data_IF_742852341066
#
_entry.id   IF_742852341066
#
_cell.length_a   1.000
_cell.length_b   1.000
_cell.length_c   1.000
_cell.angle_alpha   90.00
_cell.angle_beta   90.00
_cell.angle_gamma   90.00
#
_symmetry.space_group_name_H-M   'P 1'
#
loop_
_entity.id
_entity.type
_entity.pdbx_description
1 polymer ?
#
# COMPACT_ATOMS: atom_id res chain seq x y z
N UNK A 1 22.73 -20.17 -9.72
CA UNK A 1 21.03 -19.89 -9.77
C UNK A 1 20.41 -19.77 -8.52
N UNK A 2 20.64 -20.44 -7.44
CA UNK A 2 20.18 -20.46 -6.09
C UNK A 2 20.34 -18.88 -5.70
N UNK A 3 21.33 -18.03 -5.59
CA UNK A 3 21.50 -16.73 -5.42
C UNK A 3 20.60 -15.81 -5.36
N UNK A 4 20.24 -16.07 -6.94
CA UNK A 4 18.75 -15.08 -7.61
C UNK A 4 17.54 -15.47 -7.43
N UNK A 5 17.16 -16.79 -7.12
CA UNK A 5 15.97 -17.23 -6.84
C UNK A 5 15.75 -16.77 -5.34
N UNK A 6 17.25 -16.93 -3.89
CA UNK A 6 17.06 -16.39 -2.71
C UNK A 6 16.41 -14.85 -2.57
N UNK A 7 17.47 -13.95 -4.14
CA UNK A 7 16.86 -12.61 -4.01
C UNK A 7 15.58 -12.13 -4.85
N UNK A 8 15.12 -13.06 -5.08
CA UNK A 8 13.85 -12.70 -5.92
C UNK A 8 12.83 -13.28 -4.33
N UNK A 9 12.96 -14.47 -3.91
CA UNK A 9 12.22 -14.56 -2.33
C UNK A 9 12.04 -13.79 -1.62
N UNK A 10 13.58 -13.11 -1.17
CA UNK A 10 13.40 -12.23 -0.16
C UNK A 10 12.68 -10.41 -0.30
N UNK A 11 12.94 -10.44 -1.96
CA UNK A 11 12.36 -9.21 -2.22
C UNK A 11 10.73 -9.06 -2.48
N UNK A 12 10.07 -10.22 -2.78
CA UNK A 12 9.00 -10.99 -2.73
C UNK A 12 7.90 -10.86 -1.10
N UNK A 13 9.11 -11.63 -0.27
CA UNK A 13 9.08 -11.47 0.99
C UNK A 13 8.36 -10.16 1.76
N UNK A 14 10.05 -9.43 1.25
CA UNK A 14 9.96 -7.92 1.92
C UNK A 14 8.65 -7.21 1.36
N UNK A 15 7.92 -7.37 0.10
CA UNK A 15 6.93 -6.67 -0.52
C UNK A 15 5.74 -7.26 0.24
N UNK A 16 5.92 -8.17 0.71
CA UNK A 16 4.61 -8.33 1.86
C UNK A 16 4.33 -8.59 3.17
N UNK A 17 5.84 -8.12 3.62
CA UNK A 17 5.64 -8.17 4.95
C UNK A 17 5.18 -6.93 5.47
N UNK A 18 5.38 -5.80 4.86
CA UNK A 18 4.82 -4.61 5.49
C UNK A 18 3.34 -4.49 5.55
N UNK A 19 2.64 -4.90 4.81
CA UNK A 19 1.12 -5.17 4.71
C UNK A 19 0.35 -6.59 5.66
N UNK A 20 1.21 -7.82 5.72
CA UNK A 20 1.18 -8.46 7.13
C UNK A 20 1.44 -7.66 8.32
N UNK A 21 2.27 -6.97 8.81
CA UNK A 21 2.82 -6.43 9.67
C UNK A 21 1.64 -5.41 10.22
N UNK A 22 1.15 -4.76 9.08
CA UNK A 22 0.13 -3.45 9.54
C UNK A 22 -1.13 -4.25 9.65
N UNK A 23 -1.37 -5.37 8.92
CA UNK A 23 -2.22 -6.04 9.68
C UNK A 23 -2.40 -6.94 10.71
N UNK A 24 -1.31 -7.38 11.48
CA UNK A 24 -0.86 -7.99 12.84
C UNK A 24 -0.93 -7.07 13.88
N UNK A 25 -0.42 -5.85 13.35
CA UNK A 25 -0.56 -4.80 14.41
C UNK A 25 -2.24 -4.32 14.91
N UNK A 26 -2.78 -4.07 13.74
CA UNK A 26 -4.22 -3.61 13.65
C UNK A 26 -4.58 -4.85 14.37
N UNK A 27 -4.59 -5.82 13.86
CA UNK A 27 -5.61 -7.17 14.70
C UNK A 27 -4.93 -6.89 16.50
N UNK A 28 -4.01 -6.83 17.12
CA UNK A 28 -3.63 -7.40 18.16
C UNK A 28 -4.09 -6.08 19.35
N UNK A 29 -3.56 -4.97 18.04
CA UNK A 29 -4.50 -3.19 18.79
C UNK A 29 -5.65 -3.35 19.12
N UNK A 30 -6.74 -3.67 18.03
CA UNK A 30 -8.16 -3.71 18.29
C UNK A 30 -8.38 -5.11 19.50
N UNK A 31 -7.85 -5.64 19.59
CA UNK A 31 -7.72 -6.66 20.67
C UNK A 31 -7.42 -5.88 22.16
N UNK A 32 -6.59 -5.60 22.22
CA UNK A 32 -6.20 -4.88 23.41
C UNK A 32 -6.44 -3.61 23.69
N UNK A 33 -7.03 -2.38 22.85
CA UNK A 33 -7.30 -1.23 23.38
C UNK A 33 -8.46 -0.89 22.99
N UNK A 34 -9.34 -1.84 22.35
CA UNK A 34 -10.85 -1.61 21.60
C UNK A 34 -10.80 -1.29 20.37
N UNK A 35 -11.48 -1.42 19.60
CA UNK A 35 -12.12 -0.97 18.28
C UNK A 35 -12.14 0.72 18.28
N UNK A 36 -12.70 1.53 19.30
CA UNK A 36 -12.73 2.58 19.25
C UNK A 36 -11.48 3.57 18.84
N UNK A 37 -10.65 3.20 20.07
CA UNK A 37 -8.82 3.89 20.52
C UNK A 37 -8.54 3.85 19.29
N UNK A 38 -8.49 1.99 18.57
CA UNK A 38 -7.25 2.26 17.64
C UNK A 38 -8.01 2.70 16.37
N UNK A 39 -9.16 3.42 15.97
CA UNK A 39 -9.78 3.69 14.71
C UNK A 39 -9.77 5.21 15.05
N UNK A 40 -8.97 6.09 16.29
CA UNK A 40 -8.74 7.27 16.11
C UNK A 40 -7.37 7.12 15.96
N UNK A 41 -6.23 5.94 15.83
CA UNK A 41 -5.01 5.66 15.03
C UNK A 41 -4.80 5.40 13.74
N UNK A 42 -6.25 4.92 13.57
CA UNK A 42 -6.23 4.72 11.97
C UNK A 42 -6.40 5.86 11.26
N UNK A 43 -7.54 6.87 11.88
CA UNK A 43 -7.92 7.89 11.25
C UNK A 43 -6.52 9.29 11.38
N UNK A 44 -5.45 9.13 12.21
CA UNK A 44 -3.97 9.42 12.31
C UNK A 44 -3.52 9.36 10.94
N UNK A 45 -3.19 7.71 10.93
CA UNK A 45 -2.08 7.01 9.75
C UNK A 45 -2.76 7.41 8.90
N UNK A 46 -3.92 7.39 8.03
CA UNK A 46 -4.36 7.89 7.13
C UNK A 46 -4.22 9.11 6.53
N UNK A 47 -4.37 10.08 7.38
CA UNK A 47 -4.09 11.41 7.22
C UNK A 47 -2.61 11.20 6.56
N UNK A 48 -1.94 10.65 7.45
CA UNK A 48 -0.54 11.00 7.48
C UNK A 48 0.30 10.37 5.91
N UNK A 49 -0.28 8.85 5.62
CA UNK A 49 -0.13 8.56 4.76
C UNK A 49 -0.42 8.67 3.42
N UNK A 50 -1.82 10.08 3.21
CA UNK A 50 -1.85 10.55 2.45
C UNK A 50 -1.48 11.72 1.83
N UNK A 51 -0.46 12.16 3.15
CA UNK A 51 0.62 13.59 2.94
C UNK A 51 1.62 12.73 2.47
N UNK A 52 2.35 11.67 2.68
CA UNK A 52 3.21 11.16 2.08
C UNK A 52 3.14 10.54 1.27
N UNK A 53 2.08 10.05 0.50
CA UNK A 53 1.91 9.60 -0.81
C UNK A 53 2.00 10.49 -1.89
N UNK A 54 1.20 12.09 -1.47
CA UNK A 54 1.32 13.64 -2.18
C UNK A 54 3.33 13.43 -2.55
N UNK A 55 3.71 14.01 -1.20
CA UNK A 55 4.96 14.41 -0.86
C UNK A 55 6.01 13.15 -2.22
N UNK A 56 5.69 11.99 -1.80
CA UNK A 56 6.70 11.26 -3.02
C UNK A 56 6.40 11.45 -4.24
N UNK A 57 5.21 12.03 -5.02
CA UNK A 57 5.40 12.28 -6.17
C UNK A 57 5.63 11.19 -7.66
N UNK A 58 5.93 10.17 -7.23
CA UNK A 58 6.75 8.98 -8.39
C UNK A 58 7.64 9.14 -8.39
N UNK A 59 8.49 9.53 -7.20
CA UNK A 59 10.23 9.13 -6.79
C UNK A 59 10.51 7.97 -7.46
N UNK A 60 10.16 7.42 -6.69
CA UNK A 60 11.14 5.80 -6.82
C UNK A 60 11.13 5.16 -7.82
N UNK A 61 10.01 5.06 -8.93
CA UNK A 61 10.06 4.49 -10.46
C UNK A 61 11.22 5.13 -11.35
N UNK A 62 10.80 6.53 -11.06
CA UNK A 62 11.76 7.59 -11.91
C UNK A 62 13.22 7.52 -11.89
N UNK A 63 13.57 7.55 -10.17
CA UNK A 63 15.18 6.94 -9.59
C UNK A 63 15.66 5.98 -10.37
N UNK A 64 14.86 4.68 -9.50
CA UNK A 64 15.39 3.55 -10.65
C UNK A 64 15.57 3.52 -12.13
N UNK A 65 15.03 4.15 -12.55
CA UNK A 65 15.28 4.59 -14.22
C UNK A 65 16.73 5.50 -14.57
N UNK A 66 16.48 6.66 -13.60
CA UNK A 66 17.62 7.25 -13.93
C UNK A 66 19.25 6.97 -13.66
N UNK A 67 18.49 6.06 -12.20
CA UNK A 67 20.20 5.60 -11.61
C UNK A 67 20.80 4.43 -12.70
N UNK A 68 19.69 3.92 -13.72
CA UNK A 68 20.27 2.66 -14.95
C UNK A 68 20.97 3.73 -15.88
N UNK A 69 20.41 4.66 -16.18
CA UNK A 69 21.20 5.64 -17.24
C UNK A 69 22.04 6.25 -16.84
N UNK A 70 22.58 6.60 -15.51
CA UNK A 70 23.68 7.07 -15.06
C UNK A 70 24.29 6.64 -13.72
N UNK A 71 24.87 5.56 -13.77
CA UNK A 71 25.48 5.06 -12.94
C UNK A 71 26.23 5.53 -11.77
N UNK A 72 27.63 6.44 -12.28
CA UNK A 72 28.35 6.69 -11.84
C UNK A 72 27.90 8.82 -10.80
N UNK A 73 26.72 8.68 -10.94
CA UNK A 73 25.73 10.15 -10.73
C UNK A 73 24.63 9.91 -9.78
N UNK A 74 24.52 8.69 -8.74
CA UNK A 74 23.52 8.12 -8.31
C UNK A 74 23.09 8.71 -7.14
N UNK A 75 24.18 9.31 -6.21
CA UNK A 75 23.48 10.07 -4.84
C UNK A 75 23.28 10.98 -5.33
N UNK A 76 23.66 12.02 -6.44
CA UNK A 76 23.41 13.04 -6.74
C UNK A 76 21.88 13.23 -7.22
N UNK A 77 21.97 12.08 -8.22
CA UNK A 77 19.95 11.79 -8.45
C UNK A 77 19.52 11.80 -7.20
N UNK A 78 19.71 11.39 -6.29
CA UNK A 78 18.92 10.59 -5.12
C UNK A 78 18.74 12.33 -4.46
N UNK A 79 19.82 13.11 -3.90
CA UNK A 79 19.84 14.18 -3.37
C UNK A 79 19.14 15.03 -4.16
N UNK A 80 18.94 15.42 -5.16
CA UNK A 80 18.60 16.36 -5.99
C UNK A 80 16.67 16.07 -5.66
N UNK A 81 16.71 14.70 -5.86
CA UNK A 81 15.13 14.54 -5.78
C UNK A 81 14.56 14.42 -4.18
N UNK A 82 15.52 14.10 -3.47
CA UNK A 82 14.93 14.11 -2.03
C UNK A 82 14.72 15.64 -1.64
N UNK A 83 15.57 16.22 -2.00
CA UNK A 83 15.45 17.91 -1.82
C UNK A 83 14.58 18.67 -2.28
N UNK A 84 14.22 17.97 -3.93
CA UNK A 84 13.18 18.91 -4.84
C UNK A 84 11.72 18.14 -4.12
N UNK A 85 11.40 16.78 -3.59
CA UNK A 85 10.62 16.81 -2.80
C UNK A 85 10.27 17.64 -1.55
N UNK A 86 11.36 17.16 -0.70
CA UNK A 86 10.93 18.11 0.80
C UNK A 86 10.28 19.52 0.54
N UNK A 87 10.53 19.84 -0.92
CA UNK A 87 9.30 21.31 -1.07
C UNK A 87 8.10 20.92 -0.89
N UNK A 88 7.79 19.87 -0.72
CA UNK A 88 6.43 19.29 -0.16
C UNK A 88 6.21 19.22 0.90
N UNK A 89 7.10 19.49 2.10
CA UNK A 89 6.98 18.97 3.52
C UNK A 89 6.29 20.06 3.97
N UNK A 90 5.99 21.14 3.74
CA UNK A 90 5.02 22.41 4.30
C UNK A 90 3.38 22.09 4.06
N UNK A 91 2.84 20.58 3.08
CA UNK A 91 1.83 19.68 3.02
C UNK A 91 1.22 19.53 4.24
N UNK A 92 2.19 19.04 5.18
CA UNK A 92 2.29 18.34 6.51
C UNK A 92 1.72 19.01 7.79
N UNK A 93 1.79 20.32 6.94
CA UNK A 93 1.07 21.78 8.27
C UNK A 93 -0.45 21.56 8.53
N UNK A 94 -0.88 21.19 6.84
CA UNK A 94 -2.69 21.05 6.59
C UNK A 94 -2.44 19.84 8.50
N UNK A 95 -1.84 19.00 8.80
CA UNK A 95 -1.94 18.64 9.97
C UNK A 95 -2.71 19.24 10.89
N UNK A 96 -2.73 20.72 11.49
CA UNK A 96 -2.48 21.42 12.45
C UNK A 96 -4.56 21.89 12.48
N UNK A 97 -4.92 21.95 11.30
CA UNK A 97 -6.34 21.39 11.03
C UNK A 97 -6.85 20.74 11.71
N UNK A 98 -6.79 19.54 11.47
CA UNK A 98 -7.34 18.30 11.85
C UNK A 98 -6.85 17.61 13.12
N UNK A 99 -5.66 18.34 14.23
CA UNK A 99 -5.27 17.51 15.23
C UNK A 99 -5.20 18.80 16.27
N UNK A 100 -4.96 18.43 17.47
CA UNK A 100 -4.80 19.34 18.28
C UNK A 100 -3.06 19.48 18.38
N UNK A 101 -2.80 20.25 18.59
CA UNK A 101 -1.27 21.06 18.23
C UNK A 101 0.21 20.11 18.31
N UNK A 102 -0.14 19.00 20.06
CA UNK A 102 1.05 18.06 20.02
C UNK A 102 0.67 16.88 19.39
N UNK A 103 -0.44 16.50 18.90
CA UNK A 103 -0.60 15.44 18.65
C UNK A 103 -0.13 15.65 16.82
N UNK A 104 -0.68 16.61 16.49
CA UNK A 104 -0.17 17.52 14.92
C UNK A 104 1.18 17.23 14.87
N UNK A 105 2.23 17.60 16.12
CA UNK A 105 3.54 18.04 15.56
C UNK A 105 4.26 16.40 15.37
N UNK A 106 3.63 15.44 16.42
CA UNK A 106 3.97 14.23 16.43
C UNK A 106 3.43 13.63 14.72
N UNK A 107 2.63 13.45 14.30
CA UNK A 107 1.91 13.11 12.82
C UNK A 107 3.16 13.67 12.05
N UNK A 108 3.37 15.09 12.18
CA UNK A 108 4.23 15.86 10.92
C UNK A 108 5.89 15.11 11.09
N UNK A 109 6.37 14.71 12.97
CA UNK A 109 7.56 14.04 12.91
C UNK A 109 7.34 12.99 12.06
N UNK A 110 6.38 12.21 12.01
CA UNK A 110 6.45 10.64 11.65
C UNK A 110 5.91 11.19 10.48
N UNK A 111 5.49 11.88 9.68
CA UNK A 111 5.34 11.87 7.82
C UNK A 111 6.94 12.48 7.34
N UNK A 112 7.66 13.47 8.30
CA UNK A 112 9.08 13.57 7.99
C UNK A 112 9.96 12.33 7.81
N UNK A 113 9.41 11.51 8.85
CA UNK A 113 10.59 10.00 8.93
C UNK A 113 9.91 9.13 7.78
N UNK A 114 8.62 8.97 7.49
CA UNK A 114 8.09 7.89 6.65
C UNK A 114 8.34 8.21 5.12
N UNK A 115 8.43 9.98 4.70
CA UNK A 115 9.05 10.66 3.29
C UNK A 115 10.42 10.32 3.23
N UNK A 116 11.25 10.31 4.34
CA UNK A 116 12.56 9.99 4.13
C UNK A 116 12.95 8.33 4.03
N UNK A 117 12.00 7.46 4.92
CA UNK A 117 12.37 6.23 4.70
C UNK A 117 12.42 5.91 2.92
N UNK A 118 10.82 6.46 2.91
CA UNK A 118 10.34 6.41 1.54
C UNK A 118 11.60 6.44 0.18
N UNK A 119 11.96 7.32 0.55
CA UNK A 119 13.39 8.53 -0.53
C UNK A 119 14.37 7.07 -0.60
N UNK A 120 14.60 6.59 0.12
CA UNK A 120 15.58 5.44 0.47
C UNK A 120 15.40 4.39 -0.12
N UNK A 121 14.02 3.84 -1.00
CA UNK A 121 13.79 2.69 -1.26
C UNK A 121 14.47 2.16 -2.55
N UNK A 122 14.61 4.07 -3.64
CA UNK A 122 15.37 3.31 -4.77
C UNK A 122 16.91 3.16 -4.60
N UNK A 123 17.35 3.54 -3.79
CA UNK A 123 18.77 3.61 -3.29
C UNK A 123 19.08 1.79 -2.90
N UNK A 124 17.83 1.50 -1.81
CA UNK A 124 17.80 -0.20 -1.63
C UNK A 124 17.67 -0.56 -2.74
N UNK A 125 16.61 -0.49 -3.84
CA UNK A 125 16.42 -1.46 -5.10
C UNK A 125 17.66 -1.49 -5.96
N UNK A 126 18.17 -0.35 -6.08
CA UNK A 126 19.32 -0.43 -7.25
C UNK A 126 20.39 -0.90 -6.28
N UNK A 127 20.94 -1.31 -5.14
CA UNK A 127 21.93 -1.92 -4.28
C UNK A 127 21.50 -3.01 -4.44
N UNK A 128 20.37 -3.58 -4.21
CA UNK A 128 19.98 -5.01 -3.83
C UNK A 128 19.71 -5.36 -2.40
N UNK A 129 19.99 -4.02 -1.29
CA UNK A 129 19.80 -4.70 0.35
C UNK A 129 18.63 -4.61 0.72
N UNK A 130 17.93 -5.77 -0.22
CA UNK A 130 16.40 -5.97 0.52
C UNK A 130 16.31 -7.04 1.62
N UNK A 131 17.38 -7.79 2.19
CA UNK A 131 17.37 -8.27 3.41
C UNK A 131 17.75 -7.23 4.52
N UNK A 132 18.00 -5.97 4.64
CA UNK A 132 18.40 -5.02 5.22
C UNK A 132 16.92 -4.67 5.15
N UNK A 133 16.36 -4.03 4.47
CA UNK A 133 15.02 -3.70 4.74
C UNK A 133 13.91 -4.35 5.01
N UNK A 134 14.07 -5.41 4.86
CA UNK A 134 12.85 -6.39 6.21
C UNK A 134 13.48 -6.54 6.95
N UNK A 135 14.86 -7.21 7.18
CA UNK A 135 15.26 -7.08 8.93
C UNK A 135 14.83 -5.72 9.76
N UNK A 136 14.57 -4.24 8.56
CA UNK A 136 14.47 -3.17 9.50
C UNK A 136 13.01 -2.93 9.99
N UNK A 137 12.01 -3.53 8.67
CA UNK A 137 10.84 -3.69 8.27
C UNK A 137 10.30 -5.21 9.98
N UNK A 138 11.20 -5.64 9.97
CA UNK A 138 10.79 -6.68 11.49
C UNK A 138 11.41 -6.06 12.52
N UNK A 139 12.14 -5.50 12.57
CA UNK A 139 12.39 -4.42 13.99
C UNK A 139 11.46 -3.63 14.56
N UNK A 140 11.21 -2.67 13.46
CA UNK A 140 10.12 -2.05 13.60
C UNK A 140 8.96 -2.45 13.93
N UNK A 141 8.03 -3.61 13.38
CA UNK A 141 7.23 -3.83 13.79
C UNK A 141 7.24 -4.69 15.37
N UNK A 142 8.59 -5.42 15.66
CA UNK A 142 8.67 -5.95 16.82
C UNK A 142 8.56 -4.59 17.69
N UNK A 143 9.20 -3.42 17.73
CA UNK A 143 8.89 -2.56 18.42
C UNK A 143 7.64 -1.82 18.90
N UNK A 144 6.93 -1.55 17.53
CA UNK A 144 5.36 -1.47 17.73
C UNK A 144 4.36 -2.68 18.34
N UNK A 145 4.56 -3.69 18.16
CA UNK A 145 3.97 -4.84 18.69
C UNK A 145 3.76 -5.04 20.10
N UNK A 146 5.59 -5.06 20.95
CA UNK A 146 6.06 -4.77 21.93
C UNK A 146 5.26 -4.06 22.64
N UNK A 147 4.97 -3.03 22.42
CA UNK A 147 4.16 -1.91 23.18
C UNK A 147 2.67 -1.77 23.01
N UNK A 148 2.11 -2.79 22.14
CA UNK A 148 1.30 -2.79 22.04
C UNK A 148 0.43 -4.00 23.70
N UNK A 149 1.86 -4.86 23.65
CA UNK A 149 1.36 -5.83 24.94
C UNK A 149 1.80 -5.14 26.39
N UNK A 150 2.99 -4.37 26.08
CA UNK A 150 3.58 -3.71 27.68
C UNK A 150 2.28 -2.38 27.95
N UNK A 151 1.75 -2.03 27.39
CA UNK A 151 1.23 -0.14 27.14
C UNK A 151 -0.57 -1.03 27.97
N UNK A 152 -0.90 -0.52 29.28
CA UNK A 152 -1.84 -0.84 29.60
C UNK A 152 -3.00 -0.10 28.99
N UNK A 153 -3.12 0.71 28.70
CA UNK A 153 -3.85 2.02 28.50
C UNK A 153 -3.73 2.49 26.88
N UNK A 154 -4.69 2.78 26.21
CA UNK A 154 -4.14 3.19 24.96
C UNK A 154 -4.40 5.32 24.87
N UNK A 155 -3.37 5.70 24.49
CA UNK A 155 -3.05 7.33 24.15
C UNK A 155 -2.31 7.18 22.92
N UNK A 156 -3.32 8.09 21.99
CA UNK A 156 -2.76 8.42 20.70
C UNK A 156 -1.23 8.98 20.84
N UNK A 157 -1.10 9.73 21.24
CA UNK A 157 0.39 10.44 21.63
C UNK A 157 1.03 9.83 21.93
N UNK A 158 1.07 8.79 22.36
CA UNK A 158 1.94 7.57 23.17
C UNK A 158 2.41 6.75 22.34
N UNK A 159 1.30 6.29 21.28
CA UNK A 159 1.32 5.37 19.83
C UNK A 159 2.38 6.12 19.13
N UNK A 160 1.88 7.51 18.28
CA UNK A 160 2.33 7.98 17.91
C UNK A 160 4.02 8.37 18.18
N UNK A 161 4.27 8.58 19.21
CA UNK A 161 5.83 8.57 19.67
C UNK A 161 6.38 7.43 19.17
N UNK A 162 5.84 6.20 19.57
CA UNK A 162 6.50 4.67 19.46
C UNK A 162 7.03 4.41 18.03
N UNK A 163 5.65 4.71 17.10
CA UNK A 163 5.68 5.15 15.77
C UNK A 163 6.95 6.05 15.11
N UNK A 164 7.00 7.32 15.53
CA UNK A 164 8.46 7.96 15.32
C UNK A 164 9.86 7.12 15.73
N UNK A 165 9.57 6.31 16.75
CA UNK A 165 10.90 5.88 17.37
C UNK A 165 10.99 4.38 16.38
N UNK A 166 10.13 3.82 16.55
CA UNK A 166 9.75 2.67 15.25
C UNK A 166 10.62 3.12 14.04
N UNK A 167 10.32 4.07 13.65
CA UNK A 167 10.45 4.75 11.80
C UNK A 167 11.88 5.46 12.38
N UNK A 168 12.32 5.88 13.03
CA UNK A 168 14.05 6.30 13.61
C UNK A 168 14.55 5.10 13.51
N UNK A 169 14.31 4.37 14.52
CA UNK A 169 15.57 3.17 14.08
C UNK A 169 15.46 2.47 12.49
N UNK A 170 14.51 2.28 11.90
CA UNK A 170 13.98 1.89 9.99
C UNK A 170 15.40 2.46 9.80
N UNK A 171 15.15 4.17 9.66
CA UNK A 171 16.00 4.61 9.05
C UNK A 171 16.74 4.73 9.32
N UNK A 172 17.57 4.70 10.56
CA UNK A 172 19.42 4.90 11.14
C UNK A 172 19.63 3.21 10.41
N UNK A 173 19.02 2.39 10.70
CA UNK A 173 19.71 1.25 10.13
C UNK A 173 19.96 0.98 8.75
N UNK A 174 18.98 1.66 7.82
CA UNK A 174 19.07 1.63 6.53
C UNK A 174 20.12 2.79 6.19
N UNK A 175 20.34 4.20 7.05
CA UNK A 175 21.34 4.78 6.49
C UNK A 175 22.48 4.26 7.06
N UNK A 176 22.67 3.38 7.98
CA UNK A 176 24.23 3.05 8.30
C UNK A 176 24.69 1.87 7.08
N UNK A 177 23.52 1.05 6.54
CA UNK A 177 23.85 0.10 5.86
C UNK A 177 24.33 0.58 4.25
N UNK A 178 23.54 1.90 4.00
CA UNK A 178 23.42 2.14 2.33
C UNK A 178 24.99 3.27 2.74
N UNK A 179 25.71 3.57 3.90
CA UNK A 179 26.66 4.50 4.00
C UNK A 179 26.24 5.98 3.01
N UNK A 180 25.26 6.18 3.45
CA UNK A 180 25.02 7.26 2.78
C UNK A 180 25.60 8.72 3.28
N UNK A 181 25.92 8.96 4.62
CA UNK A 181 27.56 9.63 5.11
C UNK A 181 28.59 9.84 4.51
N UNK A 182 29.11 8.38 4.02
CA UNK A 182 29.87 8.26 2.84
C UNK A 182 30.22 9.69 1.58
N UNK A 183 29.05 9.60 0.62
CA UNK A 183 28.60 9.81 -0.49
C UNK A 183 28.68 11.48 -0.42
N UNK A 184 29.11 12.36 -1.30
CA UNK A 184 29.39 13.41 -1.39
C UNK A 184 27.81 13.92 -1.35
N UNK A 185 27.23 14.60 -0.41
CA UNK A 185 26.16 15.76 -0.84
C UNK A 185 25.92 16.57 -1.81
N UNK A 186 24.89 16.46 -2.78
CA UNK A 186 24.87 17.76 -3.38
C UNK A 186 23.37 18.15 -3.18
N UNK A 187 23.79 19.36 -3.45
CA UNK A 187 22.26 20.45 -2.83
C UNK A 187 22.09 20.80 -4.35
N UNK A 188 21.00 20.40 -5.29
CA UNK A 188 19.97 20.80 -6.16
C UNK A 188 18.90 20.74 -6.31
N UNK A 189 18.26 21.70 -6.22
CA UNK A 189 17.01 21.56 -6.35
C UNK A 189 16.28 21.49 -8.40
N UNK A 190 15.45 20.48 -8.94
CA UNK A 190 15.33 21.08 -9.69
C UNK A 190 13.27 20.77 -9.94
N UNK A 191 12.71 21.90 -10.40
CA UNK A 191 11.48 21.82 -10.95
C UNK A 191 11.21 20.84 -12.30
N UNK A 192 11.85 20.30 -13.22
CA UNK A 192 12.51 19.55 -13.74
C UNK A 192 11.81 18.12 -13.83
N UNK A 193 12.15 18.10 -12.85
CA UNK A 193 12.04 16.50 -11.82
C UNK A 193 10.38 16.17 -11.11
N UNK A 194 9.94 17.48 -11.39
CA UNK A 194 8.17 17.34 -10.50
C UNK A 194 7.28 16.83 -12.17
N UNK A 195 7.90 17.53 -13.49
CA UNK A 195 6.98 17.56 -14.61
C UNK A 195 7.67 15.29 -15.03
N UNK A 196 9.25 15.38 -15.11
CA UNK A 196 9.61 13.88 -15.43
C UNK A 196 9.02 13.08 -14.24
N UNK A 197 8.47 13.23 -13.36
CA UNK A 197 7.97 12.05 -12.47
C UNK A 197 6.20 11.75 -12.43
N UNK A 198 5.68 12.81 -13.54
CA UNK A 198 4.35 13.28 -13.31
C UNK A 198 3.29 12.20 -13.46
N UNK A 199 3.79 11.62 -14.41
CA UNK A 199 3.66 10.15 -15.03
C UNK A 199 3.21 9.21 -13.96
N UNK A 200 4.54 8.90 -13.48
CA UNK A 200 4.61 7.89 -12.43
C UNK A 200 3.62 8.31 -11.02
N UNK A 201 3.86 9.45 -10.85
CA UNK A 201 2.54 9.85 -9.97
C UNK A 201 1.49 9.34 -10.10
N UNK A 202 0.98 9.83 -11.09
CA UNK A 202 -0.53 9.42 -11.60
C UNK A 202 -0.78 7.97 -11.95
N UNK A 203 0.35 7.27 -12.21
CA UNK A 203 0.08 5.85 -12.17
C UNK A 203 0.06 5.50 -10.50
N UNK A 204 0.72 5.97 -9.99
CA UNK A 204 0.60 5.55 -8.30
C UNK A 204 -0.66 6.22 -7.59
N UNK A 205 -1.41 7.28 -7.87
CA UNK A 205 -2.52 7.97 -8.12
C UNK A 205 -3.47 7.06 -7.87
N UNK A 206 -3.37 6.48 -9.39
CA UNK A 206 -4.90 5.99 -9.97
C UNK A 206 -5.04 4.68 -8.63
N UNK A 207 -3.59 3.88 -8.54
CA UNK A 207 -3.46 2.55 -7.74
C UNK A 207 -3.90 3.06 -6.41
N UNK A 208 -3.51 4.25 -5.63
CA UNK A 208 -4.06 4.46 -4.29
C UNK A 208 -5.56 4.72 -4.17
N UNK A 209 -5.82 5.58 -4.83
CA UNK A 209 -7.62 6.16 -4.88
C UNK A 209 -7.85 4.41 -5.14
N UNK A 210 -7.61 4.23 -5.86
CA UNK A 210 -8.80 2.67 -6.77
C UNK A 210 -9.05 1.86 -5.10
N UNK A 211 -7.74 2.13 -4.56
CA UNK A 211 -7.98 1.24 -2.96
C UNK A 211 -7.82 1.32 -1.88
N UNK A 212 -7.78 2.59 -1.42
CA UNK A 212 -8.80 3.16 -0.50
C UNK A 212 -9.44 4.38 -0.60
N UNK A 213 -10.15 4.57 -1.40
CA UNK A 213 -10.75 5.72 -1.55
C UNK A 213 -12.55 5.17 -1.14
N UNK A 214 -12.80 4.07 -0.83
CA UNK A 214 -13.88 3.25 0.03
C UNK A 214 -13.46 3.73 1.47
N UNK A 215 -12.66 3.45 2.21
CA UNK A 215 -11.87 3.48 3.38
C UNK A 215 -11.70 5.22 3.45
N UNK A 216 -11.62 6.08 2.86
CA UNK A 216 -11.78 7.39 3.19
C UNK A 216 -13.03 7.79 3.84
N UNK A 217 -13.70 7.11 2.87
CA UNK A 217 -15.47 7.81 3.07
C UNK A 217 -15.80 7.23 4.05
N UNK A 218 -15.82 5.29 4.42
CA UNK A 218 -15.82 5.26 5.93
C UNK A 218 -15.15 6.07 7.01
N UNK A 219 -13.89 6.74 7.01
CA UNK A 219 -13.35 7.67 7.84
C UNK A 219 -13.85 8.53 8.19
N UNK A 220 -14.76 9.48 6.84
CA UNK A 220 -15.36 10.50 6.93
C UNK A 220 -16.68 10.49 7.81
N UNK A 221 -17.80 9.17 7.16
CA UNK A 221 -18.58 9.08 7.60
C UNK A 221 -19.22 8.63 8.76
N UNK A 222 -18.43 7.40 8.84
CA UNK A 222 -19.16 6.62 10.32
C UNK A 222 -17.82 6.83 11.39
N UNK A 223 -18.50 6.12 12.94
CA UNK A 223 -17.99 6.21 14.11
C UNK A 223 -16.64 5.53 14.21
N UNK A 224 -15.50 5.82 14.98
CA UNK A 224 -14.15 5.12 14.65
C UNK A 224 -14.17 3.94 15.00
N UNK A 225 -15.24 3.32 16.21
CA UNK A 225 -15.01 1.37 15.83
C UNK A 225 -15.50 1.15 14.41
N UNK A 226 -16.45 1.76 13.71
CA UNK A 226 -16.91 0.73 12.70
C UNK A 226 -15.53 0.80 11.77
N UNK A 227 -14.94 2.15 11.83
CA UNK A 227 -13.54 2.60 10.55
C UNK A 227 -12.93 1.71 11.38
N UNK A 228 -12.38 1.15 12.14
CA UNK A 228 -11.34 -0.11 12.74
C UNK A 228 -11.55 -1.42 11.89
N UNK A 229 -12.86 -1.49 12.29
CA UNK A 229 -13.55 -2.84 11.93
C UNK A 229 -13.32 -3.26 10.05
N UNK A 230 -13.65 -1.91 9.82
CA UNK A 230 -13.74 -1.84 8.18
C UNK A 230 -12.53 -2.11 7.59
N UNK A 231 -11.09 -0.82 8.22
CA UNK A 231 -10.06 -1.60 7.82
C UNK A 231 -9.10 -2.35 8.29
N UNK A 232 -9.90 -3.04 9.05
CA UNK A 232 -8.87 -4.39 9.41
C UNK A 232 -9.21 -5.83 8.14
N UNK A 233 -10.72 -5.83 8.13
CA UNK A 233 -11.51 -6.25 7.28
C UNK A 233 -10.68 -6.23 5.82
N UNK A 234 -10.99 -4.78 5.46
CA UNK A 234 -10.42 -4.62 3.77
C UNK A 234 -9.23 -4.76 3.83
N UNK A 235 -8.22 -4.45 4.52
CA UNK A 235 -6.61 -5.09 4.52
C UNK A 235 -6.54 -6.27 4.33
N UNK A 236 -7.63 -6.84 5.24
CA UNK A 236 -7.34 -8.83 5.11
C UNK A 236 -7.75 -9.20 3.97
N UNK A 237 -8.97 -8.49 3.24
CA UNK A 237 -9.41 -8.62 1.84
C UNK A 237 -8.40 -8.37 0.49
N UNK A 238 -7.75 -7.13 0.77
CA UNK A 238 -6.46 -6.95 0.38
C UNK A 238 -5.42 -7.60 -0.24
N UNK A 239 -4.64 -8.04 0.89
CA UNK A 239 -4.09 -9.29 1.25
C UNK A 239 -4.11 -10.39 0.49
N UNK A 240 -5.85 -10.76 0.11
CA UNK A 240 -5.73 -12.09 -0.57
C UNK A 240 -6.28 -11.80 -1.99
N UNK A 241 -6.07 -10.56 -2.42
CA UNK A 241 -6.20 -9.63 -3.81
C UNK A 241 -5.02 -9.53 -4.17
N UNK A 242 -3.61 -9.49 -3.30
CA UNK A 242 -2.47 -8.87 -3.49
C UNK A 242 -1.59 -10.63 -4.13
N UNK A 243 -1.99 -11.62 -3.70
CA UNK A 243 -1.44 -12.73 -3.76
C UNK A 243 -2.12 -13.32 -5.63
N UNK A 244 -2.63 -12.37 -5.96
CA UNK A 244 -2.71 -12.57 -7.66
C UNK A 244 -1.72 -12.28 -8.83
N UNK A 245 -0.99 -11.15 -8.14
CA UNK A 245 0.12 -10.35 -8.53
C UNK A 245 1.22 -11.38 -8.06
N UNK A 246 1.21 -11.66 -6.71
CA UNK A 246 1.96 -12.72 -6.20
C UNK A 246 2.81 -14.27 -6.78
N UNK A 247 1.48 -14.44 -7.46
CA UNK A 247 1.33 -15.98 -8.57
C UNK A 247 2.18 -15.60 -10.02
N UNK A 248 2.15 -14.27 -10.59
CA UNK A 248 2.39 -13.94 -11.78
C UNK A 248 4.00 -13.07 -11.55
N UNK A 249 4.14 -13.10 -10.14
CA UNK A 249 5.68 -12.03 -9.91
C UNK A 249 6.86 -12.47 -10.72
N UNK A 250 6.69 -13.82 -10.15
CA UNK A 250 8.38 -14.39 -10.86
C UNK A 250 8.20 -14.32 -12.64
N UNK A 251 7.21 -14.44 -12.80
CA UNK A 251 7.50 -14.22 -14.64
C UNK A 251 7.18 -12.64 -15.24
N UNK A 252 6.93 -11.81 -14.03
CA UNK A 252 6.97 -10.00 -14.30
C UNK A 252 7.63 -9.95 -15.76
N UNK A 253 9.16 -9.95 -15.42
CA UNK A 253 10.65 -9.84 -16.14
C UNK A 253 10.22 -10.48 -17.53
N UNK A 254 10.10 -12.01 -17.76
CA UNK A 254 9.38 -12.56 -19.26
C UNK A 254 7.94 -12.22 -19.51
N UNK A 255 7.85 -11.85 -19.04
CA UNK A 255 6.06 -11.99 -19.48
C UNK A 255 5.84 -10.46 -20.52
N UNK A 256 6.92 -10.38 -21.17
CA UNK A 256 6.75 -8.64 -22.06
C UNK A 256 7.87 -9.61 -23.38
N UNK A 257 8.45 -11.03 -22.72
CA UNK A 257 8.67 -12.24 -24.18
C UNK A 257 7.75 -13.01 -24.26
N UNK A 258 6.94 -13.06 -23.62
CA UNK A 258 5.67 -14.93 -23.75
C UNK A 258 5.16 -14.56 -25.26
N UNK A 259 4.74 -15.54 -25.86
CA UNK A 259 3.84 -15.85 -27.02
C UNK A 259 2.49 -15.88 -26.04
N UNK A 260 1.78 -15.31 -27.00
CA UNK A 260 0.39 -15.39 -26.74
C UNK A 260 -0.33 -16.46 -25.85
N UNK A 261 -0.39 -17.25 -26.55
CA UNK A 261 -0.68 -18.84 -26.35
C UNK A 261 0.12 -19.25 -24.67
N UNK A 262 0.89 -18.73 -24.05
CA UNK A 262 1.35 -18.83 -22.57
C UNK A 262 0.84 -18.23 -21.90
N UNK A 263 0.80 -16.80 -22.35
CA UNK A 263 -0.26 -15.93 -22.01
C UNK A 263 -2.29 -15.95 -21.34
N UNK A 264 -2.10 -16.83 -22.31
CA UNK A 264 -3.49 -17.68 -22.39
C UNK A 264 -3.76 -18.63 -21.40
N UNK A 265 -2.28 -19.74 -21.31
CA UNK A 265 -2.48 -20.16 -20.45
C UNK A 265 -2.18 -20.05 -18.74
N UNK A 266 -1.15 -19.07 -18.52
CA UNK A 266 -1.38 -18.28 -17.06
C UNK A 266 -2.63 -17.81 -17.26
N UNK A 267 -3.71 -17.03 -18.18
CA UNK A 267 -4.70 -16.44 -17.33
C UNK A 267 -5.39 -17.62 -16.92
N UNK A 268 -5.83 -18.74 -17.55
CA UNK A 268 -6.66 -20.18 -17.23
C UNK A 268 -5.66 -20.73 -16.07
N UNK A 269 -4.49 -21.10 -15.66
CA UNK A 269 -4.61 -21.48 -14.58
C UNK A 269 -4.64 -20.04 -12.97
N UNK A 270 -4.05 -19.26 -13.33
CA UNK A 270 -4.36 -17.87 -12.23
C UNK A 270 -6.00 -17.96 -12.24
N UNK A 271 -6.93 -18.25 -12.94
CA UNK A 271 -8.30 -18.21 -12.68
C UNK A 271 -8.81 -19.21 -12.37
N UNK A 272 -8.08 -20.92 -12.59
CA UNK A 272 -8.36 -21.83 -11.50
C UNK A 272 -8.07 -21.68 -10.65
N UNK A 273 -6.85 -21.29 -10.11
CA UNK A 273 -6.25 -21.55 -8.48
C UNK A 273 -7.06 -20.29 -8.14
N UNK A 274 -7.88 -18.95 -8.74
CA UNK A 274 -8.28 -17.94 -7.60
C UNK A 274 -9.49 -18.66 -6.59
N UNK A 275 -10.54 -19.78 -7.41
CA UNK A 275 -11.72 -19.94 -6.31
C UNK A 275 -11.41 -20.99 -4.98
N UNK A 276 -10.65 -21.74 -5.35
CA UNK A 276 -10.06 -22.80 -3.75
C UNK A 276 -9.30 -21.86 -2.91
N UNK A 277 -8.48 -20.98 -3.63
CA UNK A 277 -7.61 -20.55 -2.83
C UNK A 277 -8.41 -19.01 -2.03
N UNK A 278 -9.30 -18.36 -2.91
CA UNK A 278 -10.02 -17.31 -2.36
C UNK A 278 -10.95 -17.81 -1.07
N UNK A 279 -11.63 -18.74 -1.27
CA UNK A 279 -12.57 -19.40 -0.44
C UNK A 279 -12.18 -19.71 0.35
N UNK A 280 -10.75 -20.42 0.58
CA UNK A 280 -9.78 -21.28 1.84
C UNK A 280 -9.49 -19.43 2.57
N UNK A 281 -8.85 -18.98 2.14
CA UNK A 281 -8.29 -17.69 2.36
C UNK A 281 -9.35 -16.48 3.41
N UNK A 282 -10.41 -16.85 2.78
CA UNK A 282 -12.23 -15.92 3.24
C UNK A 282 -12.24 -16.67 3.96
N UNK A 283 -12.24 -18.44 4.22
CA UNK A 283 -12.78 -18.98 5.51
C UNK A 283 -11.75 -18.58 6.86
N UNK A 284 -10.51 -18.38 6.40
CA UNK A 284 -9.81 -18.13 7.49
C UNK A 284 -9.41 -16.62 8.09
N UNK A 285 -9.87 -15.69 6.90
CA UNK A 285 -10.16 -14.23 7.53
C UNK A 285 -11.31 -14.45 7.87
N UNK A 286 -12.46 -15.30 7.82
CA UNK A 286 -13.32 -14.83 8.63
C UNK A 286 -13.18 -15.51 10.37
N UNK A 287 -12.63 -16.60 9.91
CA UNK A 287 -12.23 -17.14 11.69
C UNK A 287 -11.35 -16.17 12.12
N UNK A 288 -10.29 -15.65 11.45
CA UNK A 288 -9.30 -14.71 12.15
C UNK A 288 -10.11 -13.54 12.84
N UNK A 289 -10.92 -12.68 12.37
CA UNK A 289 -11.37 -11.31 12.51
C UNK A 289 -12.69 -11.81 13.07
N UNK A 290 -13.83 -12.74 13.43
CA UNK A 290 -14.51 -13.65 14.29
C UNK A 290 -14.14 -13.77 15.69
N UNK A 291 -13.45 -14.63 15.41
CA UNK A 291 -13.06 -15.45 16.79
C UNK A 291 -11.86 -15.11 17.77
N UNK A 292 -11.04 -13.94 16.74
CA UNK A 292 -10.10 -13.54 17.22
C UNK A 292 -9.79 -12.20 17.53
N UNK A 293 -10.28 -11.66 16.46
CA UNK A 293 -10.98 -9.99 16.73
C UNK A 293 -12.28 -9.41 17.26
N UNK A 294 -13.06 -10.56 17.08
CA UNK A 294 -14.40 -10.40 17.85
C UNK A 294 -15.00 -8.72 16.94
N UNK A 295 -15.04 -9.31 15.49
CA UNK A 295 -15.97 -7.87 14.94
C UNK A 295 -17.29 -8.25 15.21
N UNK A 296 -17.82 -9.31 15.42
CA UNK A 296 -19.36 -9.41 14.98
C UNK A 296 -19.66 -9.21 14.02
N UNK A 297 -19.23 -9.22 12.92
CA UNK A 297 -19.25 -9.05 11.40
C UNK A 297 -20.72 -9.29 10.64
N UNK A 298 -21.56 -9.23 10.00
CA UNK A 298 -22.33 -10.48 9.37
C UNK A 298 -21.77 -10.70 8.36
N UNK A 299 -22.20 -12.51 8.75
CA UNK A 299 -21.64 -13.70 7.23
C UNK A 299 -21.83 -12.88 6.08
N UNK A 300 -22.80 -12.02 5.61
CA UNK A 300 -23.21 -12.02 4.30
C UNK A 300 -21.73 -10.80 3.99
N UNK A 301 -21.26 -10.11 5.22
CA UNK A 301 -19.93 -8.98 4.47
C UNK A 301 -18.47 -9.85 4.05
N UNK A 302 -18.48 -11.34 4.62
CA UNK A 302 -17.13 -11.75 4.74
C UNK A 302 -17.61 -12.68 3.20
N UNK A 303 -19.06 -13.14 2.66
CA UNK A 303 -18.93 -13.51 1.74
C UNK A 303 -18.70 -12.87 0.53
N UNK A 304 -19.32 -11.64 0.60
CA UNK A 304 -19.15 -10.28 -0.65
C UNK A 304 -17.67 -10.01 -0.65
N UNK A 305 -16.73 -9.62 0.65
CA UNK A 305 -15.57 -9.63 0.61
C UNK A 305 -14.97 -10.70 -0.36
N UNK A 306 -15.17 -12.39 -0.01
CA UNK A 306 -14.46 -13.02 -0.68
C UNK A 306 -14.72 -13.19 -2.13
N UNK A 307 -16.01 -12.77 -2.40
CA UNK A 307 -16.34 -12.53 -3.88
C UNK A 307 -15.50 -11.66 -4.58
N UNK A 308 -15.39 -9.96 -3.72
CA UNK A 308 -14.84 -9.06 -4.57
C UNK A 308 -13.60 -8.77 -4.79
N UNK A 309 -12.73 -10.11 -4.40
CA UNK A 309 -11.41 -10.78 -4.52
C UNK A 309 -11.04 -11.24 -5.51
N UNK A 310 -12.08 -12.04 -6.28
CA UNK A 310 -11.96 -13.34 -7.35
C UNK A 310 -11.89 -12.47 -8.83
N UNK A 311 -12.54 -11.27 -8.66
CA UNK A 311 -12.32 -10.34 -10.04
C UNK A 311 -10.91 -9.98 -10.21
N UNK A 312 -10.13 -9.72 -9.11
CA UNK A 312 -8.55 -9.35 -9.52
C UNK A 312 -7.96 -10.27 -10.21
N UNK A 313 -7.93 -11.62 -9.75
CA UNK A 313 -7.20 -13.08 -10.49
C UNK A 313 -7.55 -12.88 -11.76
N UNK A 314 -8.40 -12.61 -12.04
CA UNK A 314 -8.98 -12.41 -13.62
C UNK A 314 -8.96 -11.59 -14.33
N UNK A 315 -7.93 -10.30 -13.75
CA UNK A 315 -7.96 -8.74 -15.06
C UNK A 315 -6.65 -9.01 -14.85
N UNK A 316 -5.88 -9.17 -13.61
CA UNK A 316 -4.53 -9.16 -13.58
C UNK A 316 -2.80 -9.11 -14.33
N UNK A 317 -3.54 -10.40 -15.01
CA UNK A 317 -2.45 -10.63 -16.19
C UNK A 317 -3.18 -9.96 -17.43
N UNK A 318 -4.64 -9.65 -17.88
CA UNK A 318 -4.66 -8.20 -18.81
C UNK A 318 -4.10 -7.05 -18.59
N UNK A 319 -4.19 -6.32 -17.14
CA UNK A 319 -3.34 -5.21 -16.74
C UNK A 319 -1.65 -5.36 -17.25
N UNK A 320 -1.29 -6.83 -16.98
CA UNK A 320 0.33 -7.06 -17.58
C UNK A 320 0.37 -6.85 -19.35
N UNK A 321 -0.52 -7.37 -19.67
CA UNK A 321 -0.88 -7.16 -21.44
C UNK A 321 -0.63 -5.77 -21.93
N UNK A 322 -1.58 -5.13 -20.78
CA UNK A 322 -1.43 -3.34 -21.53
C UNK A 322 -0.23 -2.86 -21.04
N UNK A 323 0.43 -3.11 -19.84
CA UNK A 323 1.58 -2.44 -19.89
C UNK A 323 2.89 -3.21 -20.93
N UNK A 324 2.73 -4.47 -21.38
CA UNK A 324 3.40 -4.83 -22.44
C UNK A 324 3.24 -4.28 -23.80
N UNK A 325 2.18 -3.98 -24.05
CA UNK A 325 1.55 -3.19 -25.35
C UNK A 325 1.64 -1.46 -24.76
N UNK A 326 2.26 -0.80 -24.31
CA UNK A 326 2.42 0.35 -23.48
C UNK A 326 1.65 1.28 -23.85
N UNK A 327 -0.21 0.80 -23.21
CA UNK A 327 -1.19 1.16 -22.68
C UNK A 327 -1.54 1.31 -21.36
N UNK A 328 -0.17 1.65 -20.52
CA UNK A 328 -0.22 2.45 -19.23
C UNK A 328 -1.25 3.55 -18.77
N UNK A 329 -1.46 4.83 -20.31
CA UNK A 329 -2.53 5.72 -20.46
C UNK A 329 -4.52 4.87 -19.90
N UNK A 330 -4.45 3.84 -20.69
CA UNK A 330 -5.92 3.36 -20.89
C UNK A 330 -6.15 2.49 -19.04
N UNK A 331 -4.71 1.82 -18.92
CA UNK A 331 -4.94 1.48 -17.09
C UNK A 331 -5.50 2.71 -16.40
N UNK A 332 -4.56 3.51 -16.13
CA UNK A 332 -4.48 5.00 -15.71
C UNK A 332 -6.42 5.31 -15.48
N UNK A 333 -6.88 5.53 -17.19
CA UNK A 333 -7.95 5.95 -17.14
C UNK A 333 -9.43 4.87 -16.58
N UNK A 334 -9.20 3.44 -17.42
CA UNK A 334 -9.91 2.28 -16.41
C UNK A 334 -10.15 2.69 -14.76
N UNK A 335 -8.88 2.98 -13.90
CA UNK A 335 -8.73 3.30 -12.43
C UNK A 335 -9.13 4.28 -12.16
N UNK A 336 -8.92 5.85 -12.81
CA UNK A 336 -9.68 6.57 -12.24
C UNK A 336 -10.95 6.36 -12.34
N UNK A 337 -11.67 6.06 -13.87
CA UNK A 337 -12.97 5.79 -13.68
C UNK A 337 -13.96 5.18 -12.85
N UNK A 338 -13.45 3.80 -12.19
CA UNK A 338 -13.81 2.91 -11.30
C UNK A 338 -13.80 3.62 -9.82
N UNK A 339 -12.13 4.24 -9.90
CA UNK A 339 -12.65 4.83 -8.38
C UNK A 339 -13.20 5.85 -8.08
N UNK A 340 -13.68 6.60 -8.94
CA UNK A 340 -14.85 7.47 -9.15
C UNK A 340 -16.21 7.22 -9.20
N UNK A 341 -16.49 5.93 -9.61
CA UNK A 341 -17.60 5.07 -9.48
C UNK A 341 -17.81 4.19 -8.63
N UNK A 342 -16.42 4.01 -7.55
CA UNK A 342 -16.59 3.16 -6.27
C UNK A 342 -16.83 4.45 -5.24
N UNK A 343 -16.23 5.69 -5.39
CA UNK A 343 -16.15 6.85 -4.64
C UNK A 343 -18.19 7.28 -4.32
N UNK A 344 -18.61 6.96 -5.61
CA UNK A 344 -20.46 7.32 -5.55
C UNK A 344 -20.62 6.01 -5.09
N UNK A 345 -20.74 4.87 -5.70
CA UNK A 345 -21.20 3.80 -4.55
C UNK A 345 -21.38 4.08 -3.38
N UNK A 346 -19.88 4.03 -2.70
CA UNK A 346 -20.01 3.74 -1.36
C UNK A 346 -20.42 4.75 -1.07
N UNK A 347 -20.67 5.71 -0.97
CA UNK A 347 -21.14 7.28 -0.20
C UNK A 347 -22.26 6.67 -0.59
N UNK A 348 -23.33 6.36 -1.57
CA UNK A 348 -24.57 5.96 -1.43
C UNK A 348 -25.09 5.41 -0.94
N UNK A 349 -24.44 3.75 -0.57
CA UNK A 349 -24.54 2.79 -0.16
C UNK A 349 -24.24 2.55 1.34
N UNK A 350 -23.34 3.14 1.82
CA UNK A 350 -22.84 3.46 3.37
C UNK A 350 -24.25 4.00 4.13
N UNK A 351 -25.07 4.87 3.72
CA UNK A 351 -26.43 5.68 3.93
C UNK A 351 -27.07 4.37 4.46
N UNK A 352 -27.46 4.06 3.61
CA UNK A 352 -28.29 2.93 3.80
C UNK A 352 -27.95 1.34 4.18
N UNK A 353 -26.53 0.89 4.26
CA UNK A 353 -26.27 -0.24 4.38
C UNK A 353 -25.14 -0.62 5.60
N UNK A 354 -24.86 0.53 5.75
CA UNK A 354 -23.47 0.56 6.48
C UNK A 354 -22.23 0.04 5.89
N UNK A 355 -21.74 -0.48 6.99
CA UNK A 355 -20.43 -1.71 6.44
C UNK A 355 -20.61 -2.19 5.17
N UNK A 356 -21.75 -2.98 5.26
CA UNK A 356 -21.84 -3.84 4.01
C UNK A 356 -22.21 -2.81 2.55
N UNK A 357 -22.82 -2.10 2.77
CA UNK A 357 -22.87 -1.21 1.72
C UNK A 357 -21.47 -0.65 1.03
N UNK A 358 -20.27 -0.57 1.77
CA UNK A 358 -19.00 -0.28 1.69
C UNK A 358 -18.27 -1.77 1.01
N UNK A 359 -18.27 -2.81 1.43
CA UNK A 359 -18.06 -4.31 0.85
C UNK A 359 -18.98 -4.48 -0.81
N UNK A 360 -20.09 -3.67 -0.43
CA UNK A 360 -20.86 -4.83 -1.93
C UNK A 360 -20.43 -3.27 -2.75
N UNK A 361 -19.82 -1.80 -2.43
CA UNK A 361 -19.41 -1.09 -4.02
C UNK A 361 -18.19 -1.62 -4.19
N UNK A 362 -17.28 -1.97 -3.70
CA UNK A 362 -15.73 -2.60 -3.64
C UNK A 362 -16.39 -3.97 -4.77
N UNK A 363 -17.34 -5.13 -4.16
CA UNK A 363 -17.39 -5.91 -4.96
C UNK A 363 -18.05 -5.50 -6.50
N UNK A 364 -19.11 -4.48 -6.85
CA UNK A 364 -19.68 -4.19 -8.05
C UNK A 364 -18.35 -3.13 -8.37
N UNK A 365 -17.44 -2.29 -7.62
CA UNK A 365 -16.46 -1.95 -8.31
C UNK A 365 -15.57 -3.08 -9.41
N UNK A 366 -14.93 -3.93 -8.33
CA UNK A 366 -14.11 -5.05 -9.19
C UNK A 366 -14.53 -5.68 -10.19
N UNK A 367 -15.62 -5.55 -10.30
CA UNK A 367 -16.47 -6.50 -11.49
C UNK A 367 -16.68 -5.35 -12.43
N UNK A 368 -16.80 -3.75 -12.26
CA UNK A 368 -16.83 -3.11 -13.07
C UNK A 368 -15.22 -3.05 -13.80
N UNK A 369 -14.35 -2.70 -13.31
CA UNK A 369 -12.86 -3.35 -13.46
C UNK A 369 -12.42 -4.49 -14.58
N UNK A 370 -13.02 -5.67 -14.34
CA UNK A 370 -12.87 -7.18 -15.00
C UNK A 370 -13.80 -6.78 -16.28
N UNK A 371 -14.84 -5.82 -16.12
CA UNK A 371 -15.90 -5.68 -17.50
C UNK A 371 -14.64 -4.68 -18.68
N UNK A 372 -14.36 -3.63 -17.74
CA UNK A 372 -13.84 -2.83 -18.84
C UNK A 372 -12.52 -3.78 -19.43
N UNK A 373 -11.69 -4.17 -18.61
CA UNK A 373 -10.55 -4.85 -19.21
C UNK A 373 -11.33 -6.34 -20.33
N UNK A 374 -11.95 -6.85 -20.23
CA UNK A 374 -12.25 -7.69 -20.72
C UNK A 374 -13.00 -7.24 -22.14
N UNK A 375 -14.10 -6.30 -22.01
CA UNK A 375 -15.07 -5.63 -23.65
C UNK A 375 -13.61 -4.70 -24.14
N UNK A 376 -12.98 -3.79 -23.39
CA UNK A 376 -11.80 -3.13 -24.39
C UNK A 376 -10.62 -4.08 -25.16
N UNK A 377 -10.54 -5.23 -24.67
CA UNK A 377 -9.47 -6.47 -25.13
C UNK A 377 -9.79 -6.81 -26.69
N UNK A 378 -11.52 -6.60 -26.69
CA UNK A 378 -11.91 -6.87 -28.66
C UNK A 378 -11.78 -5.80 -29.47
N UNK A 379 -11.30 -4.54 -28.95
CA UNK A 379 -10.43 -2.96 -30.07
C UNK A 379 -9.48 -3.16 -29.86
#
# INVERSE_FOLDING_TARGET
MMHKLLLISINAIRGFSGPIFNFLIALFAINFFGKENWGIMINALLSIFLIVFFMSWGNKEYLVRKYSTQPSKIFNAFYSNFLSRSLLLPLSLFLFLFFPLQIAFWCILLTILIHTYNALESLIIYNQKFGVQFVAEIIAFGIILSSIFFLKNFHLKTFLKIYCFAFSVKLILLIINLKIWKKPFTFTISKNEFTATFGFFMLGLSGWVASKVDLYIVNFTMHKEQISEYQIAITAFLLIQSLSYFIILPFNKHFYRLPKKTIYKIKKIVAYVSLPLVTISTLFVWYILEKIAKLNLPLNFYIIGGLSCIPTYFFIVDIMVYYRNKKENTVLKINFINAFFNLILTFLLIEKLGLLGAIISVFINQCSILCFYKFNFLR
#
